data_IF_993542720828
#
_entry.id   IF_993542720828
#
_cell.length_a   1.000
_cell.length_b   1.000
_cell.length_c   1.000
_cell.angle_alpha   90.00
_cell.angle_beta   90.00
_cell.angle_gamma   90.00
#
_symmetry.space_group_name_H-M   'P 1'
#
loop_
_entity.id
_entity.type
_entity.pdbx_description
1 polymer ?
#
# COMPACT_ATOMS: atom_id res chain seq x y z
N UNK A 1 11.24 4.86 23.10
CA UNK A 1 11.29 6.24 22.12
C UNK A 1 11.05 7.16 22.58
N UNK A 2 11.91 8.35 22.49
CA UNK A 2 11.72 9.52 22.39
C UNK A 2 10.97 10.54 20.88
N UNK A 3 9.47 10.93 20.84
CA UNK A 3 9.41 11.16 19.13
C UNK A 3 9.50 12.47 19.43
N UNK A 4 10.78 13.31 18.66
CA UNK A 4 10.86 14.74 18.31
C UNK A 4 10.48 15.18 16.73
N UNK A 5 9.34 16.14 17.21
CA UNK A 5 8.17 16.58 15.88
C UNK A 5 7.01 15.38 15.76
N UNK A 6 5.94 16.54 15.05
CA UNK A 6 4.59 15.37 14.63
C UNK A 6 4.67 14.80 12.92
N UNK A 7 4.97 13.32 13.58
CA UNK A 7 5.14 12.90 12.86
C UNK A 7 3.70 12.30 11.73
N UNK A 8 3.44 13.31 10.44
CA UNK A 8 2.31 12.61 9.82
C UNK A 8 2.97 10.95 8.41
N UNK A 9 1.82 10.30 9.13
CA UNK A 9 1.88 9.19 7.75
C UNK A 9 0.83 9.25 7.32
N UNK A 10 0.89 8.40 5.93
CA UNK A 10 0.08 8.38 4.97
C UNK A 10 -0.16 6.78 4.58
N UNK A 11 -1.64 5.86 4.03
CA UNK A 11 -1.23 4.71 3.98
C UNK A 11 -2.01 5.30 2.29
N UNK A 12 -1.22 5.07 1.14
CA UNK A 12 -1.96 4.90 -0.07
C UNK A 12 -2.42 3.39 -0.44
N UNK A 13 -3.69 3.62 -1.10
CA UNK A 13 -4.04 2.28 -1.82
C UNK A 13 -4.25 2.30 -2.98
N UNK A 14 -3.92 1.52 -3.71
CA UNK A 14 -3.57 1.30 -5.07
C UNK A 14 -4.43 0.56 -5.84
N UNK A 15 -5.43 1.08 -6.80
CA UNK A 15 -6.56 0.62 -7.49
C UNK A 15 -6.79 0.28 -8.48
N UNK A 16 -7.08 -0.70 -9.77
CA UNK A 16 -7.30 -0.81 -10.65
C UNK A 16 -8.25 -1.30 -11.12
N UNK A 17 -9.32 -0.45 -12.12
CA UNK A 17 -9.84 -0.38 -12.63
C UNK A 17 -10.35 -1.94 -13.52
N UNK A 18 -11.49 -2.80 -13.96
CA UNK A 18 -11.52 -4.42 -14.37
C UNK A 18 -11.38 -4.24 -15.53
N UNK A 19 -12.15 -3.22 -16.19
CA UNK A 19 -12.38 -3.18 -17.32
C UNK A 19 -11.66 -2.12 -18.63
N UNK A 20 -11.18 -0.80 -18.33
CA UNK A 20 -10.40 -0.04 -18.79
C UNK A 20 -8.89 -0.49 -18.52
N UNK A 21 -8.51 -1.44 -17.20
CA UNK A 21 -7.39 -0.81 -16.83
C UNK A 21 -6.98 0.38 -16.00
N UNK A 22 -7.64 1.59 -15.64
CA UNK A 22 -7.68 2.74 -15.37
C UNK A 22 -7.12 2.41 -13.94
N UNK A 23 -5.86 3.35 -13.41
CA UNK A 23 -5.49 3.54 -11.86
C UNK A 23 -6.16 4.15 -11.09
N UNK A 24 -6.12 3.98 -10.13
CA UNK A 24 -6.66 4.68 -8.54
C UNK A 24 -5.90 4.85 -7.29
N UNK A 25 -5.49 5.62 -7.06
CA UNK A 25 -4.63 5.82 -5.49
C UNK A 25 -5.89 6.47 -4.51
N UNK A 26 -6.19 6.01 -3.57
CA UNK A 26 -6.58 6.84 -2.80
C UNK A 26 -5.52 6.77 -1.28
N UNK A 27 -5.54 8.09 -0.84
CA UNK A 27 -4.59 8.48 -0.13
C UNK A 27 -5.08 8.57 1.56
N UNK A 28 -5.03 8.20 2.43
CA UNK A 28 -6.10 8.29 3.97
C UNK A 28 -4.80 8.72 4.57
N UNK A 29 -4.86 9.65 5.53
CA UNK A 29 -3.85 10.17 6.68
C UNK A 29 -3.91 9.31 7.71
N UNK A 30 -3.02 8.69 8.46
CA UNK A 30 -3.03 8.35 9.65
C UNK A 30 -3.30 9.03 10.84
N UNK A 31 -3.56 8.46 12.19
CA UNK A 31 -3.93 9.53 13.37
C UNK A 31 -2.47 10.15 13.35
N UNK A 32 -2.41 11.34 14.16
CA UNK A 32 -1.25 12.59 14.02
C UNK A 32 -0.57 11.78 15.62
N UNK A 33 0.70 11.76 16.00
CA UNK A 33 1.18 11.80 16.61
C UNK A 33 0.95 9.98 17.59
N UNK A 34 0.54 8.93 16.76
CA UNK A 34 0.33 7.88 17.66
C UNK A 34 0.75 6.79 16.72
N UNK A 35 1.40 5.98 17.11
CA UNK A 35 2.09 4.67 15.80
C UNK A 35 0.95 4.19 15.75
N UNK A 36 1.18 3.75 14.46
CA UNK A 36 -0.25 2.96 13.82
C UNK A 36 -0.57 1.63 14.47
N UNK A 37 -0.97 1.02 15.18
CA UNK A 37 -1.13 -0.15 15.09
C UNK A 37 -1.72 -0.91 13.93
N UNK A 38 -1.77 -2.57 13.60
CA UNK A 38 -2.05 -3.39 12.45
C UNK A 38 -3.54 -3.14 12.61
N UNK A 39 -4.49 -3.44 13.57
CA UNK A 39 -5.78 -3.50 13.66
C UNK A 39 -6.43 -1.55 13.25
N UNK A 40 -5.50 -0.56 13.45
CA UNK A 40 -5.41 0.45 12.87
C UNK A 40 -5.62 0.71 11.65
N UNK A 41 -3.89 0.07 11.18
CA UNK A 41 -4.11 -0.44 9.49
C UNK A 41 -4.89 -0.38 8.84
N UNK A 42 -5.22 -1.83 9.10
CA UNK A 42 -6.39 -2.88 8.34
C UNK A 42 -7.98 -2.17 8.29
N UNK A 43 -8.02 -0.76 9.49
CA UNK A 43 -9.19 -0.17 9.95
C UNK A 43 -9.20 0.50 8.86
N UNK A 44 -8.45 1.05 8.58
CA UNK A 44 -8.03 2.80 7.58
C UNK A 44 -8.23 1.66 5.97
N UNK A 45 -7.35 0.84 6.04
CA UNK A 45 -7.42 -0.39 4.52
C UNK A 45 -8.71 -0.50 4.44
N UNK A 46 -9.36 -1.06 5.10
CA UNK A 46 -10.57 -1.47 4.83
C UNK A 46 -11.78 -0.04 4.36
N UNK A 47 -12.02 0.73 4.46
CA UNK A 47 -11.74 2.22 4.70
C UNK A 47 -11.54 2.52 3.49
N UNK A 48 -10.44 2.49 2.88
CA UNK A 48 -10.17 3.03 1.69
C UNK A 48 -11.01 2.18 0.41
N UNK A 49 -10.55 0.58 0.84
CA UNK A 49 -11.11 -0.49 0.07
C UNK A 49 -13.26 -0.23 -0.05
N UNK A 50 -13.54 0.48 0.86
CA UNK A 50 -14.86 0.50 0.81
C UNK A 50 -15.09 2.34 0.20
N UNK A 51 -14.33 2.82 -0.11
CA UNK A 51 -14.24 4.12 -0.65
C UNK A 51 -14.29 4.06 -1.97
N UNK A 52 -13.54 2.87 -2.56
CA UNK A 52 -13.73 2.76 -4.22
C UNK A 52 -14.56 3.00 -5.08
N UNK A 53 -14.64 3.16 -6.20
CA UNK A 53 -15.63 3.59 -7.19
C UNK A 53 -16.01 1.96 -7.77
N UNK A 54 -17.18 1.78 -7.81
CA UNK A 54 -17.95 0.00 -8.57
C UNK A 54 -16.76 0.02 -9.53
N UNK A 55 -16.40 -0.84 -10.09
CA UNK A 55 -15.29 -1.78 -11.04
C UNK A 55 -14.09 -1.46 -10.53
N UNK A 56 -13.70 -0.82 -9.85
CA UNK A 56 -12.50 -0.95 -8.93
C UNK A 56 -12.08 -1.84 -7.59
N UNK A 57 -10.99 -2.49 -8.00
CA UNK A 57 -10.75 -3.30 -7.16
C UNK A 57 -9.27 -2.81 -6.66
N UNK A 58 -8.66 -3.49 -5.39
CA UNK A 58 -7.32 -3.20 -4.98
C UNK A 58 -6.42 -3.84 -5.66
N UNK A 59 -5.05 -3.21 -6.47
CA UNK A 59 -4.13 -4.12 -7.09
C UNK A 59 -3.72 -5.09 -6.49
N UNK A 60 -3.46 -6.15 -7.06
CA UNK A 60 -2.49 -7.41 -7.01
C UNK A 60 -0.70 -7.06 -6.65
N UNK A 61 -0.14 -8.06 -6.14
CA UNK A 61 1.29 -7.74 -5.81
C UNK A 61 1.72 -6.81 -7.13
N UNK A 62 2.15 -7.67 -8.02
CA UNK A 62 2.22 -7.45 -9.84
C UNK A 62 2.02 -6.36 -10.14
N UNK A 63 0.88 -5.67 -10.17
CA UNK A 63 0.05 -4.76 -10.71
C UNK A 63 0.47 -3.37 -9.48
N UNK A 64 0.61 -3.45 -8.24
CA UNK A 64 1.12 -2.46 -7.49
C UNK A 64 2.27 -1.70 -7.53
N UNK A 65 3.16 -3.11 -7.38
CA UNK A 65 4.73 -2.90 -7.78
C UNK A 65 5.19 -2.26 -9.11
N UNK A 66 4.36 -2.77 -10.65
CA UNK A 66 4.55 -1.89 -11.61
C UNK A 66 3.96 -0.60 -11.48
N UNK A 67 3.01 -0.20 -10.96
CA UNK A 67 2.47 1.03 -10.71
C UNK A 67 3.48 1.74 -10.08
N UNK A 68 3.32 1.73 -8.72
CA UNK A 68 4.83 2.29 -8.09
C UNK A 68 5.96 2.36 -8.70
N UNK A 69 6.37 1.87 -9.41
CA UNK A 69 7.45 1.90 -10.20
C UNK A 69 7.42 3.22 -11.28
N UNK A 70 5.75 2.45 -12.00
CA UNK A 70 5.68 3.86 -12.77
C UNK A 70 5.69 5.62 -12.51
N UNK A 71 5.18 5.20 -10.88
CA UNK A 71 4.78 6.44 -10.49
C UNK A 71 6.05 6.71 -10.22
N UNK A 72 7.23 6.44 -9.58
CA UNK A 72 8.23 6.58 -8.81
C UNK A 72 9.95 7.34 -10.05
N UNK A 73 9.24 6.38 -11.21
CA UNK A 73 10.78 6.30 -11.72
C UNK A 73 10.42 6.62 -13.05
N UNK A 74 8.74 6.58 -13.36
CA UNK A 74 8.56 6.83 -15.15
C UNK A 74 9.06 5.46 -15.89
N UNK A 75 9.07 4.31 -15.38
CA UNK A 75 9.54 3.06 -15.96
C UNK A 75 8.22 2.43 -16.98
N UNK A 76 8.69 2.24 -17.91
CA UNK A 76 7.28 1.47 -19.05
C UNK A 76 7.26 -0.17 -19.11
N UNK A 77 8.40 -0.31 -18.57
CA UNK A 77 8.84 -2.07 -18.34
C UNK A 77 7.88 -2.67 -17.43
N UNK A 78 7.29 -3.97 -17.35
CA UNK A 78 6.80 -5.00 -16.25
C UNK A 78 7.92 -5.20 -16.05
N UNK A 79 8.16 -5.72 -14.84
CA UNK A 79 9.22 -6.35 -13.90
C UNK A 79 8.07 -7.50 -13.60
N UNK A 80 8.74 -8.68 -13.07
CA UNK A 80 8.37 -10.16 -12.73
C UNK A 80 8.78 -10.00 -11.19
N UNK A 81 7.44 -9.92 -10.31
CA UNK A 81 7.50 -9.71 -8.96
C UNK A 81 7.78 -11.13 -8.28
N UNK A 82 9.09 -11.55 -7.74
CA UNK A 82 9.23 -12.79 -7.10
C UNK A 82 8.47 -12.84 -5.93
N UNK A 83 7.85 -14.27 -5.92
CA UNK A 83 6.44 -14.90 -5.27
C UNK A 83 5.93 -14.97 -5.44
N UNK A 84 4.25 -14.83 -4.59
CA UNK A 84 2.65 -15.41 -5.46
C UNK A 84 2.41 -13.91 -6.03
N UNK A 85 1.13 -13.98 -6.54
CA UNK A 85 0.49 -12.74 -7.08
C UNK A 85 -0.35 -12.34 -6.11
N UNK A 86 -0.83 -12.68 -4.81
CA UNK A 86 -1.56 -12.40 -3.60
C UNK A 86 -0.28 -11.49 -2.86
N UNK A 87 -0.86 -10.45 -1.99
CA UNK A 87 -0.33 -10.38 -0.77
C UNK A 87 -0.01 -11.05 0.17
N UNK A 88 1.09 -11.88 1.00
CA UNK A 88 1.00 -13.28 1.52
C UNK A 88 0.19 -12.26 3.35
N UNK A 89 -0.36 -12.91 4.21
CA UNK A 89 0.25 -12.08 5.89
C UNK A 89 1.45 -12.88 6.65
N UNK A 90 1.94 -13.35 5.53
CA UNK A 90 3.15 -13.89 5.77
C UNK A 90 4.37 -12.49 6.30
N UNK A 91 4.57 -11.72 7.31
CA UNK A 91 5.10 -10.79 8.11
C UNK A 91 6.46 -11.39 7.35
N UNK A 92 7.22 -10.32 6.88
CA UNK A 92 8.87 -10.89 6.34
C UNK A 92 9.37 -10.19 8.06
N UNK A 93 9.66 -11.27 8.46
CA UNK A 93 10.52 -10.70 9.88
C UNK A 93 11.48 -10.65 9.38
N UNK A 94 11.56 -9.42 9.30
CA UNK A 94 13.45 -8.47 9.35
C UNK A 94 13.82 -9.31 10.70
N UNK A 95 14.87 -10.13 10.78
CA UNK A 95 15.93 -10.39 12.04
C UNK A 95 16.49 -9.43 12.61
N UNK A 96 16.05 -8.88 13.75
CA UNK A 96 16.68 -8.05 14.31
C UNK A 96 17.94 -7.97 14.04
N UNK A 97 18.75 -6.72 13.63
CA UNK A 97 20.49 -6.49 13.70
C UNK A 97 20.98 -6.16 14.70
N UNK A 98 21.11 -7.67 15.38
CA UNK A 98 21.89 -7.97 16.75
C UNK A 98 23.17 -6.48 16.45
N UNK A 99 23.01 -5.64 16.95
CA UNK A 99 24.16 -4.97 17.56
C UNK A 99 25.29 -5.03 18.22
#
# INVERSE_FOLDING_TARGET
MKMNAPIKIEMKVYAVEEESGQQAVVTMSLPLGQYPTRTTLESIFKQAQDALPEGFRVMDKSEFFNAYLQEEYGTTEKFATPGSREFTDEDIEMEQAND
#
